data_IF_458844095980
#
_entry.id   IF_458844095980
#
_cell.length_a   1.000
_cell.length_b   1.000
_cell.length_c   1.000
_cell.angle_alpha   90.00
_cell.angle_beta   90.00
_cell.angle_gamma   90.00
#
_symmetry.space_group_name_H-M   'P 1'
#
loop_
_entity.id
_entity.type
_entity.pdbx_description
1 polymer ?
#
# COMPACT_ATOMS: atom_id res chain seq x y z
N UNK A 1 -4.91 -9.28 -15.64
CA UNK A 1 -5.61 -8.45 -14.98
C UNK A 1 -4.68 -7.82 -13.54
N UNK A 2 -4.46 -6.83 -13.26
CA UNK A 2 -4.14 -6.43 -12.27
C UNK A 2 -4.78 -5.31 -11.16
N UNK A 3 -4.42 -5.87 -10.09
CA UNK A 3 -5.04 -4.90 -9.08
C UNK A 3 -3.87 -4.14 -8.42
N UNK A 4 -4.40 -3.11 -8.17
CA UNK A 4 -3.47 -2.29 -7.05
C UNK A 4 -4.20 -1.36 -6.00
N UNK A 5 -3.23 -1.19 -4.92
CA UNK A 5 -3.86 -0.51 -3.88
C UNK A 5 -2.52 1.02 -4.21
N UNK A 6 -2.83 1.78 -3.90
CA UNK A 6 -1.90 3.15 -4.01
C UNK A 6 -3.07 4.45 -2.90
N UNK A 7 -1.95 4.88 -1.98
CA UNK A 7 -2.31 6.30 -1.83
C UNK A 7 -1.68 7.65 -2.10
N UNK A 8 -0.82 7.72 -2.90
CA UNK A 8 -0.05 8.84 -3.21
C UNK A 8 -0.02 8.49 -4.57
N UNK A 9 0.18 7.44 -5.74
CA UNK A 9 -0.03 7.24 -6.61
C UNK A 9 1.43 6.43 -7.59
N UNK A 10 2.19 6.55 -6.89
CA UNK A 10 3.29 5.44 -7.24
C UNK A 10 2.97 3.72 -7.47
N UNK A 11 2.28 3.40 -6.51
CA UNK A 11 1.70 1.95 -7.35
C UNK A 11 0.80 2.30 -8.40
N UNK A 12 -0.18 3.43 -8.80
CA UNK A 12 -1.18 3.30 -9.55
C UNK A 12 -0.34 3.07 -11.03
N UNK A 13 0.70 4.30 -10.90
CA UNK A 13 1.80 4.82 -11.98
C UNK A 13 2.63 3.36 -12.79
N UNK A 14 3.24 2.29 -11.36
CA UNK A 14 3.67 1.30 -11.66
C UNK A 14 2.36 0.02 -12.50
N UNK A 15 1.36 -0.06 -11.71
CA UNK A 15 0.28 -0.76 -12.79
C UNK A 15 0.22 -0.56 -14.01
N UNK A 16 0.23 0.96 -14.24
CA UNK A 16 -0.45 1.68 -15.78
C UNK A 16 0.29 0.99 -16.40
N UNK A 17 1.54 0.51 -16.48
CA UNK A 17 2.77 0.66 -17.27
C UNK A 17 2.80 -0.78 -17.71
N UNK A 18 2.20 -1.50 -16.40
CA UNK A 18 2.49 -3.07 -16.35
C UNK A 18 1.11 -4.28 -16.96
N UNK A 19 0.30 -3.32 -16.86
CA UNK A 19 -1.34 -4.10 -17.54
C UNK A 19 -2.41 -2.82 -18.29
N UNK A 20 -3.29 -2.81 -18.74
CA UNK A 20 -3.99 -2.36 -19.47
C UNK A 20 -5.31 -2.30 -18.65
N UNK A 21 -5.66 -3.96 -18.46
CA UNK A 21 -7.05 -3.98 -17.18
C UNK A 21 -6.46 -4.03 -15.38
N UNK A 22 -6.95 -2.57 -15.02
CA UNK A 22 -6.49 -2.38 -13.56
C UNK A 22 -8.11 -1.94 -12.86
N UNK A 23 -7.93 -3.02 -11.97
CA UNK A 23 -8.73 -2.89 -10.87
C UNK A 23 -8.37 -2.33 -8.97
N UNK A 24 -9.15 -1.24 -8.91
CA UNK A 24 -8.70 -0.80 -7.52
C UNK A 24 -8.87 -1.55 -6.59
N UNK A 25 -7.92 -2.07 -5.78
CA UNK A 25 -8.51 -3.21 -4.16
C UNK A 25 -9.36 -2.32 -3.09
N UNK A 26 -9.23 -1.07 -2.86
CA UNK A 26 -10.32 -0.18 -2.20
C UNK A 26 -11.45 -0.19 -2.89
N UNK A 27 -12.07 -0.29 -4.06
CA UNK A 27 -13.10 -0.35 -4.88
C UNK A 27 -13.89 -1.74 -4.84
N UNK A 28 -12.64 -2.54 -4.92
CA UNK A 28 -13.40 -4.10 -5.11
C UNK A 28 -14.04 -4.87 -4.02
N UNK A 29 -13.25 -4.49 -3.17
CA UNK A 29 -13.27 -4.86 -1.39
C UNK A 29 -14.54 -4.53 -1.05
N UNK A 30 -15.18 -3.76 -1.72
CA UNK A 30 -16.88 -3.54 -1.57
C UNK A 30 -17.74 -4.67 -2.08
N UNK A 31 -17.01 -5.42 -3.23
CA UNK A 31 -17.82 -6.53 -3.67
C UNK A 31 -18.00 -7.53 -2.43
N UNK A 32 -19.32 -8.23 -2.62
CA UNK A 32 -19.56 -9.53 -1.73
C UNK A 32 -18.62 -10.83 -2.43
N UNK A 33 -18.88 -11.11 -3.77
CA UNK A 33 -17.68 -11.68 -4.96
C UNK A 33 -16.33 -11.01 -4.53
N UNK A 34 -15.35 -12.06 -4.51
CA UNK A 34 -13.91 -11.53 -4.57
C UNK A 34 -13.19 -13.06 -5.39
N UNK A 35 -13.99 -13.52 -6.09
CA UNK A 35 -13.13 -14.51 -7.10
C UNK A 35 -13.10 -14.09 -8.28
N UNK A 36 -11.84 -14.23 -8.74
CA UNK A 36 -10.95 -13.77 -9.80
C UNK A 36 -10.21 -14.99 -10.75
N UNK A 37 -10.35 -14.73 -12.17
CA UNK A 37 -10.20 -15.97 -12.75
C UNK A 37 -9.44 -15.17 -14.11
N UNK A 38 -8.33 -15.52 -14.45
CA UNK A 38 -6.79 -14.71 -15.61
C UNK A 38 -5.81 -15.18 -15.85
N UNK A 39 -5.70 -16.02 -16.90
CA UNK A 39 -4.53 -16.72 -17.15
C UNK A 39 -3.09 -15.87 -16.50
N UNK A 40 -3.02 -14.12 -16.24
CA UNK A 40 -2.18 -13.51 -15.40
C UNK A 40 -2.65 -12.43 -14.68
N UNK A 41 -2.75 -13.05 -13.17
CA UNK A 41 -3.36 -11.93 -11.79
C UNK A 41 -1.72 -11.71 -10.97
N UNK A 42 -2.19 -9.90 -10.91
CA UNK A 42 -1.19 -9.73 -10.78
C UNK A 42 -1.23 -8.28 -8.92
N UNK A 43 -0.83 -8.16 -8.63
CA UNK A 43 -1.07 -7.49 -7.19
C UNK A 43 0.02 -6.47 -6.99
N UNK A 44 -0.08 -5.26 -7.51
CA UNK A 44 0.74 -3.64 -7.25
C UNK A 44 0.15 -3.18 -5.43
N UNK A 45 1.12 -3.01 -4.77
CA UNK A 45 1.20 -2.54 -3.79
C UNK A 45 2.19 -1.61 -3.41
N UNK A 46 2.13 -0.88 -2.74
CA UNK A 46 3.52 0.06 -2.00
C UNK A 46 3.72 -0.67 -0.86
N UNK A 47 5.47 -0.77 -0.60
CA UNK A 47 5.79 -1.09 1.25
C UNK A 47 5.32 -0.13 2.09
N UNK A 48 4.80 -0.41 2.93
CA UNK A 48 4.47 0.00 4.39
C UNK A 48 5.04 -0.65 5.94
N UNK A 49 6.21 0.07 6.18
CA UNK A 49 6.68 -0.44 7.54
C UNK A 49 7.30 -2.20 6.98
N UNK A 50 8.23 -2.20 5.59
CA UNK A 50 8.52 -3.79 5.17
C UNK A 50 7.75 -4.55 4.63
N UNK A 51 6.15 -4.24 5.02
CA UNK A 51 4.69 -4.99 4.10
C UNK A 51 4.14 -4.83 3.64
N UNK A 52 3.29 -4.95 2.97
CA UNK A 52 2.42 -4.46 2.15
C UNK A 52 0.91 -4.17 3.17
N UNK A 53 0.31 -2.99 2.89
CA UNK A 53 -0.54 -2.23 3.31
C UNK A 53 -1.68 -3.51 4.08
N UNK A 54 -2.59 -3.48 4.84
CA UNK A 54 -3.27 -4.51 6.03
C UNK A 54 -4.43 -4.37 4.51
N UNK A 55 -4.81 -3.06 4.12
CA UNK A 55 -6.07 -3.46 3.21
C UNK A 55 -6.06 -4.68 2.09
N UNK A 56 -4.71 -4.73 1.59
CA UNK A 56 -3.59 -5.51 0.42
C UNK A 56 -4.13 -6.99 1.30
N UNK A 57 -3.26 -6.87 2.47
CA UNK A 57 -3.34 -8.24 3.03
C UNK A 57 -5.13 -9.19 3.48
N UNK A 58 -5.79 -8.27 3.39
CA UNK A 58 -7.45 -8.46 3.73
C UNK A 58 -7.73 -9.20 2.46
N UNK A 59 -7.14 -8.58 1.42
CA UNK A 59 -7.80 -8.87 -0.06
C UNK A 59 -7.23 -10.08 -0.34
N UNK A 60 -5.93 -9.94 -0.07
CA UNK A 60 -5.37 -11.39 -0.71
C UNK A 60 -5.94 -12.74 0.14
N UNK A 61 -6.82 -12.44 1.51
CA UNK A 61 -6.83 -13.33 2.53
C UNK A 61 -8.36 -13.84 2.05
N UNK A 62 -9.04 -12.67 1.57
CA UNK A 62 -10.92 -12.98 1.41
C UNK A 62 -11.17 -13.31 -0.59
N UNK A 63 -9.68 -12.81 -1.21
CA UNK A 63 -10.02 -13.04 -2.52
C UNK A 63 -9.67 -14.44 -2.44
N UNK A 64 -10.46 -15.08 -4.00
CA UNK A 64 -9.85 -16.30 -4.55
C UNK A 64 -9.57 -16.23 -5.78
N UNK A 65 -8.31 -16.62 -6.22
CA UNK A 65 -7.54 -16.26 -7.70
C UNK A 65 -7.63 -17.84 -7.85
N UNK A 66 -8.12 -17.50 -9.21
CA UNK A 66 -7.96 -18.83 -10.74
C UNK A 66 -6.80 -17.97 -12.16
N UNK A 67 -5.32 -18.76 -11.78
CA UNK A 67 -4.79 -18.21 -12.37
C UNK A 67 -3.34 -19.06 -12.54
N UNK A 68 -3.07 -19.37 -13.40
CA UNK A 68 -1.61 -20.23 -13.81
C UNK A 68 -0.05 -19.42 -13.28
N UNK A 69 -0.91 -18.02 -13.05
CA UNK A 69 0.83 -16.97 -13.26
C UNK A 69 -0.02 -16.01 -11.74
N UNK A 70 0.41 -15.99 -10.89
CA UNK A 70 -0.13 -14.87 -9.69
C UNK A 70 1.31 -14.34 -9.67
N UNK A 71 1.68 -12.80 -9.76
CA UNK A 71 2.74 -11.91 -9.13
C UNK A 71 2.24 -10.96 -8.60
N UNK A 72 3.43 -10.29 -7.73
CA UNK A 72 3.16 -9.42 -7.10
C UNK A 72 4.50 -8.21 -7.37
N UNK A 73 4.48 -6.86 -7.27
CA UNK A 73 4.98 -5.60 -7.36
C UNK A 73 4.92 -4.71 -6.29
N UNK A 74 5.79 -4.85 -5.61
CA UNK A 74 5.95 -4.09 -4.59
C UNK A 74 6.98 -2.59 -4.88
N UNK A 75 6.10 -1.59 -4.76
CA UNK A 75 6.98 -0.01 -5.01
C UNK A 75 7.19 0.36 -3.50
N UNK A 76 8.64 0.92 -3.46
CA UNK A 76 8.99 1.42 -1.98
C UNK A 76 9.81 2.75 -2.49
N UNK A 77 9.98 3.55 -1.69
CA UNK A 77 10.81 4.61 -1.77
C UNK A 77 11.94 4.62 -1.06
N UNK A 78 12.44 3.77 0.38
CA UNK A 78 13.69 3.93 0.55
C UNK A 78 14.38 2.83 0.91
N UNK A 79 13.67 2.06 1.70
CA UNK A 79 13.88 0.95 1.95
C UNK A 79 12.74 -0.39 2.42
N UNK A 80 12.89 -1.44 1.26
CA UNK A 80 11.76 -2.46 1.24
C UNK A 80 11.89 -3.88 2.20
N UNK A 81 13.15 -3.37 3.17
CA UNK A 81 13.29 -4.56 4.23
C UNK A 81 13.03 -6.04 3.92
N UNK A 82 13.20 -5.99 3.13
CA UNK A 82 12.83 -7.96 2.46
C UNK A 82 11.46 -8.15 2.49
N UNK A 83 10.66 -6.88 2.01
CA UNK A 83 9.21 -7.35 1.54
C UNK A 83 8.79 -8.27 0.27
N UNK A 84 10.22 -8.93 -0.34
CA UNK A 84 9.78 -9.64 -1.32
C UNK A 84 9.76 -11.10 -0.73
N UNK A 85 10.12 -11.08 0.08
CA UNK A 85 10.25 -12.55 1.01
C UNK A 85 9.09 -12.81 2.06
N UNK A 86 8.56 -11.50 3.09
CA UNK A 86 7.32 -11.27 3.14
C UNK A 86 6.40 -11.37 2.74
N UNK A 87 5.99 -11.19 0.97
CA UNK A 87 4.99 -11.19 0.64
C UNK A 87 4.85 -12.24 -0.05
N UNK A 88 5.70 -13.30 -0.24
CA UNK A 88 5.84 -14.42 -0.49
C UNK A 88 5.35 -15.43 0.79
N UNK A 89 5.73 -15.00 1.43
CA UNK A 89 5.07 -15.77 3.27
C UNK A 89 3.45 -15.41 3.29
N UNK A 90 3.42 -14.18 2.94
CA UNK A 90 1.99 -13.80 2.75
C UNK A 90 1.10 -14.65 1.66
N UNK A 91 1.60 -14.61 0.58
CA UNK A 91 1.11 -15.53 -0.57
C UNK A 91 0.90 -17.14 0.04
N UNK A 92 1.74 -17.24 0.71
CA UNK A 92 1.64 -19.27 1.18
C UNK A 92 1.04 -19.27 2.39
N UNK A 93 0.49 -18.19 3.19
CA UNK A 93 -0.78 -18.08 4.42
C UNK A 93 -2.05 -18.34 3.36
N UNK A 94 -2.22 -17.71 2.40
CA UNK A 94 -2.81 -17.50 1.65
C UNK A 94 -3.35 -18.26 0.56
N UNK A 95 -2.81 -19.80 0.64
CA UNK A 95 -2.68 -20.68 -0.38
C UNK A 95 -2.45 -20.30 -2.12
N UNK A 96 -1.71 -18.81 -1.83
CA UNK A 96 -1.16 -18.64 -3.36
C UNK A 96 0.50 -18.74 -3.24
N UNK A 97 0.74 -19.73 -4.54
CA UNK A 97 2.50 -19.55 -5.26
C UNK A 97 2.34 -19.02 -5.48
N UNK A 98 3.17 -17.77 -5.68
CA UNK A 98 3.49 -16.86 -6.71
C UNK A 98 4.51 -17.34 -7.88
N UNK A 99 4.40 -16.66 -9.20
CA UNK A 99 5.11 -16.93 -10.17
C UNK A 99 6.35 -16.25 -10.02
N UNK A 100 5.76 -14.91 -9.28
CA UNK A 100 6.92 -13.97 -9.59
C UNK A 100 6.33 -11.90 -8.40
N UNK A 101 7.86 -12.01 -7.75
CA UNK A 101 7.79 -11.19 -6.62
C UNK A 101 8.73 -10.00 -7.09
N UNK A 102 8.78 -9.11 -7.10
CA UNK A 102 9.87 -7.74 -7.37
C UNK A 102 9.59 -6.39 -6.39
N UNK A 103 10.23 -6.10 -6.71
CA UNK A 103 10.79 -3.97 -5.56
C UNK A 103 11.20 -3.56 -7.09
N UNK A 104 10.04 -1.92 -6.70
CA UNK A 104 10.52 -0.97 -7.69
C UNK A 104 10.69 -0.06 -6.80
N UNK A 105 12.07 0.46 -6.84
CA UNK A 105 12.22 1.87 -5.97
C UNK A 105 11.77 3.08 -6.60
N UNK A 106 10.89 3.69 -6.32
CA UNK A 106 10.00 4.96 -6.59
C UNK A 106 10.27 6.29 -5.38
N UNK A 107 9.83 7.10 -5.87
CA UNK A 107 9.95 8.91 -4.87
C UNK A 107 9.70 8.08 -3.55
N UNK A 108 10.30 8.67 -1.94
CA UNK A 108 9.40 8.08 -1.06
C UNK A 108 8.53 9.62 -0.90
N UNK A 109 7.49 9.45 -0.56
CA UNK A 109 6.87 10.15 -0.27
C UNK A 109 5.49 10.48 1.29
N UNK A 110 6.77 9.97 2.15
CA UNK A 110 6.27 9.80 3.38
C UNK A 110 6.83 10.88 3.81
N UNK A 111 5.72 12.13 3.79
CA UNK A 111 5.68 13.53 4.21
C UNK A 111 6.60 13.95 5.77
N UNK A 112 6.60 13.25 6.43
CA UNK A 112 6.86 13.50 8.07
C UNK A 112 8.72 13.52 7.92
N UNK A 113 9.42 12.57 6.96
CA UNK A 113 10.56 12.46 6.71
C UNK A 113 11.27 12.82 5.78
N UNK A 114 10.74 13.22 4.46
CA UNK A 114 11.23 13.39 3.63
C UNK A 114 10.41 14.43 2.67
N UNK A 115 11.37 15.43 2.15
CA UNK A 115 10.91 16.57 0.93
C UNK A 115 11.13 16.07 -0.26
N UNK A 116 9.44 16.10 -1.08
CA UNK A 116 8.96 15.86 -2.24
C UNK A 116 10.04 16.48 -3.42
N UNK A 117 10.37 17.85 -3.29
CA UNK A 117 11.28 18.74 -4.21
C UNK A 117 12.92 17.97 -3.80
N UNK A 118 12.96 17.27 -3.35
CA UNK A 118 14.47 16.90 -3.14
C UNK A 118 14.10 15.27 -3.34
N UNK A 119 13.47 14.61 -3.56
CA UNK A 119 12.48 13.25 -3.72
C UNK A 119 12.48 13.34 -5.51
N UNK A 120 11.84 14.58 -6.48
CA UNK A 120 11.77 14.63 -7.49
C UNK A 120 13.13 15.01 -7.95
N UNK A 121 14.10 15.30 -7.56
CA UNK A 121 15.13 15.66 -7.87
C UNK A 121 16.13 14.05 -8.18
N UNK A 122 16.10 12.99 -7.49
CA UNK A 122 16.51 12.15 -7.53
C UNK A 122 16.29 11.07 -8.67
N UNK A 123 17.25 10.83 -9.95
CA UNK A 123 16.56 9.94 -10.96
C UNK A 123 16.58 8.25 -10.45
N UNK A 124 14.96 7.34 -9.77
CA UNK A 124 15.09 6.07 -9.60
C UNK A 124 14.91 5.11 -10.61
N UNK A 125 15.09 5.73 -11.79
CA UNK A 125 15.15 5.09 -13.09
C UNK A 125 14.00 4.25 -12.85
N UNK A 126 12.77 4.50 -12.90
CA UNK A 126 11.56 3.83 -12.59
C UNK A 126 11.16 2.85 -14.17
N UNK A 127 11.10 3.76 -14.82
CA UNK A 127 10.59 3.32 -16.21
C UNK A 127 11.60 2.05 -16.66
N UNK A 128 13.02 2.08 -16.76
CA UNK A 128 13.54 1.51 -16.83
C UNK A 128 13.77 -0.02 -15.70
N UNK A 129 13.31 0.59 -14.46
CA UNK A 129 12.94 -1.07 -13.60
C UNK A 129 12.07 -1.72 -14.19
N UNK A 130 10.50 -1.04 -14.62
CA UNK A 130 9.51 -1.61 -15.25
C UNK A 130 9.18 -1.81 -16.14
N UNK A 131 10.05 -1.06 -17.26
CA UNK A 131 10.37 -2.09 -18.82
C UNK A 131 11.11 -3.82 -18.46
N UNK A 132 12.04 -3.65 -17.46
CA UNK A 132 12.32 -5.23 -17.35
C UNK A 132 11.57 -5.98 -16.49
N UNK A 133 11.07 -5.75 -15.82
CA UNK A 133 9.91 -6.37 -15.28
C UNK A 133 8.85 -6.77 -16.06
N UNK A 134 8.07 -5.51 -16.65
CA UNK A 134 7.11 -6.06 -18.25
C UNK A 134 7.44 -7.12 -18.91
N UNK A 135 9.36 -7.14 -19.41
CA UNK A 135 9.82 -7.93 -20.07
C UNK A 135 9.88 -9.67 -19.59
N UNK A 136 10.10 -9.41 -18.27
CA UNK A 136 10.25 -10.56 -17.47
C UNK A 136 8.68 -10.85 -17.27
N UNK A 137 7.72 -10.71 -17.33
CA UNK A 137 6.08 -11.37 -17.01
C UNK A 137 5.81 -11.61 -18.60
N UNK A 138 6.12 -10.68 -19.27
CA UNK A 138 5.65 -11.28 -20.62
C UNK A 138 6.88 -12.58 -21.17
N UNK A 139 7.52 -12.56 -20.66
CA UNK A 139 8.44 -13.75 -20.97
C UNK A 139 8.06 -15.23 -20.44
N UNK A 140 6.67 -14.83 -19.00
CA UNK A 140 6.40 -16.11 -17.93
C UNK A 140 8.07 -16.37 -17.14
N UNK A 141 8.80 -15.19 -16.68
CA UNK A 141 9.52 -15.40 -15.77
C UNK A 141 8.78 -15.70 -14.20
N UNK A 142 9.85 -17.27 -13.65
CA UNK A 142 9.56 -17.32 -12.50
C UNK A 142 10.96 -17.08 -12.13
N UNK A 143 10.44 -15.89 -10.67
CA UNK A 143 11.68 -15.33 -9.70
C UNK A 143 10.69 -14.33 -8.39
N UNK A 144 11.85 -14.96 -7.37
CA UNK A 144 11.70 -14.00 -6.17
C UNK A 144 12.32 -12.92 -5.92
N UNK A 145 12.33 -11.75 -6.34
CA UNK A 145 13.26 -10.88 -5.81
C UNK A 145 14.27 -10.98 -4.14
N UNK A 146 15.35 -11.44 -5.05
CA UNK A 146 16.71 -11.88 -3.25
C UNK A 146 16.35 -10.38 -2.52
N UNK A 147 16.32 -11.15 -1.19
CA UNK A 147 16.71 -9.84 -0.40
C UNK A 147 18.17 -10.23 0.91
N UNK A 148 18.64 -9.42 0.95
CA UNK A 148 20.05 -9.32 1.44
C UNK A 148 19.69 -9.16 3.22
N UNK A 149 21.06 -9.85 3.09
CA UNK A 149 21.11 -10.51 4.96
C UNK A 149 20.72 -8.62 5.43
N UNK A 150 21.26 -7.96 5.19
CA UNK A 150 21.11 -6.39 5.45
C UNK A 150 19.77 -6.04 5.37
N UNK A 151 19.32 -6.37 4.38
CA UNK A 151 17.82 -6.14 4.21
C UNK A 151 17.07 -6.52 5.26
N UNK A 152 16.79 -7.80 5.71
CA UNK A 152 16.55 -8.57 6.86
C UNK A 152 17.12 -7.90 8.23
N UNK A 153 18.34 -7.73 8.11
CA UNK A 153 18.59 -6.87 9.92
C UNK A 153 17.92 -5.45 9.72
N UNK A 154 17.62 -5.01 8.67
CA UNK A 154 16.63 -3.46 8.66
C UNK A 154 15.21 -3.70 8.95
N UNK A 155 15.21 -5.14 8.46
CA UNK A 155 13.57 -5.17 9.01
C UNK A 155 13.35 -5.63 10.35
N UNK A 156 14.02 -6.38 11.12
CA UNK A 156 14.39 -6.55 12.51
C UNK A 156 14.53 -5.99 13.48
N UNK A 157 15.22 -4.42 13.05
CA UNK A 157 15.86 -3.43 13.62
C UNK A 157 14.76 -2.41 13.82
N UNK A 158 13.91 -2.29 12.70
CA UNK A 158 12.42 -1.73 12.32
C UNK A 158 11.71 -2.23 13.40
N UNK A 159 10.79 -3.28 13.34
CA UNK A 159 10.28 -4.27 14.43
C UNK A 159 10.67 -3.76 15.65
N UNK A 160 11.93 -4.23 16.09
CA UNK A 160 12.09 -3.79 17.48
C UNK A 160 12.25 -2.38 18.21
N UNK A 161 12.38 -1.19 16.86
CA UNK A 161 12.12 0.14 17.36
C UNK A 161 10.72 0.39 17.53
N UNK A 162 9.55 -0.35 16.44
CA UNK A 162 8.50 0.18 16.44
C UNK A 162 7.69 -0.38 18.00
N UNK A 163 7.91 -1.68 18.55
CA UNK A 163 7.79 -2.09 19.68
C UNK A 163 8.06 -1.14 20.82
N UNK A 164 9.08 -0.65 20.63
CA UNK A 164 9.52 0.65 22.11
C UNK A 164 8.84 2.48 21.54
N UNK A 165 8.01 1.83 20.40
CA UNK A 165 7.01 3.60 20.37
C UNK A 165 6.09 3.49 21.18
N UNK A 166 6.06 4.99 21.56
CA UNK A 166 4.53 5.03 22.13
C UNK A 166 3.09 4.59 21.64
N UNK A 167 2.23 3.75 22.39
CA UNK A 167 1.23 3.51 21.16
C UNK A 167 0.46 4.85 20.88
N UNK A 168 0.60 6.23 21.27
CA UNK A 168 -0.08 6.95 21.10
C UNK A 168 0.86 8.04 19.62
N UNK A 169 2.00 7.65 19.84
CA UNK A 169 2.82 8.23 18.24
C UNK A 169 2.36 8.82 17.62
N UNK A 170 1.65 7.89 16.18
CA UNK A 170 0.99 8.06 15.14
C UNK A 170 -0.39 9.10 15.77
N UNK A 171 -1.02 9.34 16.34
CA UNK A 171 -1.91 10.23 16.56
C UNK A 171 -2.10 11.51 16.36
N UNK A 172 -1.14 12.00 16.32
CA UNK A 172 -0.13 13.88 16.09
C UNK A 172 0.43 13.84 14.48
N UNK A 173 0.32 12.74 13.84
CA UNK A 173 0.66 12.86 12.45
C UNK A 173 0.45 13.62 11.51
N UNK A 174 -1.35 13.36 11.35
CA UNK A 174 -2.79 14.02 10.49
C UNK A 174 -3.06 14.84 11.46
N UNK A 175 -3.02 15.89 11.22
CA UNK A 175 -3.49 17.42 11.83
C UNK A 175 -4.93 17.95 10.67
N UNK A 176 -5.93 18.22 11.19
CA UNK A 176 -6.76 19.08 10.31
C UNK A 176 -6.89 20.94 11.39
N UNK A 177 -6.39 21.35 10.42
CA UNK A 177 -6.29 22.83 10.63
C UNK A 177 -7.27 23.61 10.36
N UNK A 178 -6.79 25.02 11.32
CA UNK A 178 -7.78 26.42 11.14
C UNK A 178 -8.65 26.74 9.81
N UNK A 179 -7.92 26.66 8.58
CA UNK A 179 -8.04 26.66 7.28
C UNK A 179 -8.91 25.60 6.76
N UNK A 180 -9.71 24.60 7.18
CA UNK A 180 -10.32 23.80 6.94
C UNK A 180 -11.74 24.09 6.55
N UNK A 181 -11.93 24.33 4.93
CA UNK A 181 -13.67 25.12 4.94
C UNK A 181 -14.52 23.94 4.73
N UNK A 182 -14.11 22.72 5.83
CA UNK A 182 -15.40 21.42 5.40
C UNK A 182 -16.08 20.77 4.38
N UNK A 183 -15.27 20.88 3.19
CA UNK A 183 -15.78 20.72 1.94
C UNK A 183 -16.12 19.09 1.62
N UNK A 184 -15.69 18.74 2.96
CA UNK A 184 -15.57 16.70 2.97
C UNK A 184 -14.69 16.01 1.76
N UNK A 185 -14.00 16.36 1.01
CA UNK A 185 -13.36 15.71 0.26
C UNK A 185 -12.17 14.46 0.68
N UNK A 186 -11.63 14.86 1.74
CA UNK A 186 -10.75 14.19 2.57
C UNK A 186 -11.60 12.68 3.04
N UNK A 187 -12.98 12.97 3.38
CA UNK A 187 -13.48 11.38 3.95
C UNK A 187 -13.82 10.69 2.65
N UNK A 188 -14.20 10.96 0.98
CA UNK A 188 -14.37 10.52 -0.07
C UNK A 188 -12.87 10.00 -0.44
N UNK A 189 -11.97 10.58 -0.47
CA UNK A 189 -10.11 10.47 -1.00
C UNK A 189 -10.00 8.94 -0.01
N UNK A 190 -10.10 8.87 1.31
CA UNK A 190 -9.17 8.06 2.19
C UNK A 190 -9.62 6.75 2.30
N UNK A 191 -9.07 6.05 1.78
CA UNK A 191 -8.91 4.64 1.03
C UNK A 191 -9.32 3.80 2.03
N UNK A 192 -8.95 3.95 3.57
CA UNK A 192 -9.19 3.35 4.71
C UNK A 192 -10.94 4.16 5.88
N UNK A 193 -11.05 5.01 4.86
CA UNK A 193 -12.10 5.72 5.35
C UNK A 193 -12.37 6.15 6.93
N UNK A 194 -10.98 6.84 7.13
CA UNK A 194 -10.85 6.82 8.77
C UNK A 194 -11.01 8.42 9.06
N UNK A 195 -11.45 9.50 8.02
CA UNK A 195 -11.84 10.51 8.19
C UNK A 195 -13.66 10.85 7.50
N UNK A 196 -13.96 11.64 9.14
CA UNK A 196 -15.30 11.51 9.11
C UNK A 196 -15.54 13.17 9.05
N UNK A 197 -16.87 13.78 8.82
CA UNK A 197 -17.31 14.94 9.15
C UNK A 197 -18.60 14.42 10.80
N UNK A 198 -18.40 15.35 11.35
CA UNK A 198 -19.07 15.49 12.82
C UNK A 198 -19.74 17.17 12.66
N UNK A 199 -21.34 17.58 12.90
CA UNK A 199 -22.07 18.33 13.05
C UNK A 199 -21.78 18.88 14.47
N UNK A 200 -21.01 20.47 14.69
CA UNK A 200 -20.86 20.76 16.01
C UNK A 200 -21.98 21.02 17.16
N UNK A 201 -21.08 20.25 18.03
CA UNK A 201 -22.33 20.23 19.06
C UNK A 201 -23.18 21.65 19.71
N UNK A 202 -21.95 22.62 19.71
CA UNK A 202 -22.89 23.79 20.19
C UNK A 202 -23.33 25.29 18.84
N UNK A 203 -23.25 24.09 17.83
CA UNK A 203 -24.06 25.43 16.49
C UNK A 203 -24.86 24.23 15.72
N UNK A 204 -25.71 23.45 15.95
CA UNK A 204 -26.43 22.86 14.76
C UNK A 204 -26.98 23.58 13.56
N UNK A 205 -26.53 24.59 13.68
CA UNK A 205 -27.16 25.69 12.23
C UNK A 205 -25.59 25.83 11.61
N UNK A 206 -24.45 25.30 11.89
CA UNK A 206 -23.52 25.46 11.28
C UNK A 206 -22.94 24.71 9.96
N UNK A 207 -23.44 25.46 9.05
CA UNK A 207 -23.00 24.56 7.56
C UNK A 207 -21.70 23.74 7.02
N UNK A 208 -20.90 24.68 8.44
CA UNK A 208 -19.51 23.81 8.38
C UNK A 208 -19.59 22.36 9.44
N UNK A 209 -19.44 21.15 8.45
CA UNK A 209 -19.08 19.85 9.29
C UNK A 209 -17.84 19.88 9.60
N UNK A 210 -17.38 19.86 10.72
CA UNK A 210 -16.11 19.81 11.39
C UNK A 210 -15.28 17.92 11.07
N UNK A 211 -14.41 18.07 10.13
CA UNK A 211 -13.89 16.34 10.01
C UNK A 211 -13.36 16.03 11.12
N UNK A 212 -13.37 14.52 11.69
CA UNK A 212 -12.35 14.28 12.56
C UNK A 212 -12.07 12.72 11.98
N UNK A 213 -11.13 12.58 12.41
CA UNK A 213 -9.72 11.29 11.90
C UNK A 213 -10.40 10.05 13.17
N UNK A 214 -10.32 9.60 12.58
CA UNK A 214 -10.76 7.62 13.50
C UNK A 214 -9.63 7.12 14.06
N UNK A 215 -9.16 7.49 14.62
CA UNK A 215 -7.95 6.66 14.82
C UNK A 215 -7.87 5.06 15.43
N UNK A 216 -9.16 4.49 15.92
CA UNK A 216 -9.39 3.42 15.63
C UNK A 216 -9.02 2.55 14.32
N UNK A 217 -9.26 3.25 13.08
CA UNK A 217 -9.23 2.35 11.77
C UNK A 217 -7.61 2.68 11.44
N UNK A 218 -7.08 3.81 11.72
CA UNK A 218 -5.87 4.11 11.68
C UNK A 218 -4.78 3.00 12.65
N UNK A 219 -5.20 2.91 13.43
CA UNK A 219 -4.34 2.14 14.77
C UNK A 219 -4.43 0.64 14.62
N UNK A 220 -5.96 -0.14 13.92
CA UNK A 220 -6.42 -1.65 13.68
C UNK A 220 -5.36 -1.74 12.04
N UNK A 221 -5.21 -1.04 11.58
CA UNK A 221 -3.83 -1.16 10.66
C UNK A 221 -2.39 -1.23 11.17
N UNK A 222 -1.98 -1.54 12.42
CA UNK A 222 -0.97 -1.32 12.97
C UNK A 222 -0.68 -2.37 13.87
N UNK A 223 -1.48 -2.82 14.05
CA UNK A 223 -2.14 -3.77 15.82
C UNK A 223 -2.11 -5.14 15.08
N UNK A 224 -1.53 -5.64 14.61
CA UNK A 224 -1.59 -7.21 14.14
C UNK A 224 -0.39 -7.79 13.68
N UNK A 225 0.55 -7.50 14.80
CA UNK A 225 1.85 -8.09 14.68
C UNK A 225 1.73 -8.99 16.14
N UNK A 226 1.05 -9.99 16.28
CA UNK A 226 1.17 -10.96 17.23
C UNK A 226 0.99 -12.43 16.44
#
# INVERSE_FOLDING_TARGET
MIFYFTATGNSLYAASLLEEERVSIPQVMRQDDLTFTDARIGIVAPVYGHEVPQMVREFMTRAVFHTDYFYMILTYGNRHGGAAELAQKLCAECGIDPAYINVVLMADNWLPAFDMEEQKRLDKQVEAQLSVIRADLDAGRRMIAAVSDADRAAHEAFLANMRRMPADVWQHLIQIKDGCVGCGVCTHVCPHKAIGMSIPEKNPDARCRNPHISLQQIVAANDQGE
#
